data_IF_285984860416
#
_entry.id   IF_285984860416
#
_cell.length_a   1.000
_cell.length_b   1.000
_cell.length_c   1.000
_cell.angle_alpha   90.00
_cell.angle_beta   90.00
_cell.angle_gamma   90.00
#
_symmetry.space_group_name_H-M   'P 1'
#
loop_
_entity.id
_entity.type
_entity.pdbx_description
1 polymer ?
#
# COMPACT_ATOMS: atom_id res chain seq x y z
N UNK A 1 -7.54 13.33 28.98
CA UNK A 1 -7.13 12.23 28.02
C UNK A 1 -7.99 11.78 26.83
N UNK A 2 -9.64 11.93 26.94
CA UNK A 2 -9.91 11.70 26.06
C UNK A 2 -9.81 12.65 24.47
N UNK A 3 -9.67 14.12 24.70
CA UNK A 3 -9.50 14.92 23.25
C UNK A 3 -8.02 14.52 23.17
N UNK A 4 -6.96 14.24 23.59
CA UNK A 4 -5.85 13.62 23.39
C UNK A 4 -5.70 12.02 22.62
N UNK A 5 -6.71 11.50 23.44
CA UNK A 5 -6.64 9.96 22.90
C UNK A 5 -7.28 10.06 21.19
N UNK A 6 -8.49 11.48 20.92
CA UNK A 6 -8.91 11.18 19.77
C UNK A 6 -8.01 11.62 18.78
N UNK A 7 -7.21 13.23 19.54
CA UNK A 7 -6.19 13.32 18.50
C UNK A 7 -5.01 11.99 17.83
N UNK A 8 -4.43 11.49 18.77
CA UNK A 8 -3.83 10.12 18.21
C UNK A 8 -4.43 9.07 17.29
N UNK A 9 -5.82 9.18 17.90
CA UNK A 9 -6.39 7.89 16.75
C UNK A 9 -6.79 8.51 15.67
N UNK A 10 -6.87 10.12 15.14
CA UNK A 10 -7.06 10.51 13.94
C UNK A 10 -5.93 10.55 13.54
N UNK A 11 -4.78 10.87 14.00
CA UNK A 11 -3.24 10.93 13.33
C UNK A 11 -2.76 9.57 13.09
N UNK A 12 -2.98 8.76 13.39
CA UNK A 12 -2.72 7.19 13.07
C UNK A 12 -3.22 6.54 12.02
N UNK A 13 -5.10 7.22 11.89
CA UNK A 13 -5.35 6.90 10.96
C UNK A 13 -5.04 7.84 9.62
N UNK A 14 -5.02 8.80 9.61
CA UNK A 14 -4.31 9.80 8.86
C UNK A 14 -2.92 9.50 8.32
N UNK A 15 -2.29 8.20 8.96
CA UNK A 15 -1.33 7.85 8.58
C UNK A 15 -0.85 6.62 8.11
N UNK A 16 -2.06 5.68 8.74
CA UNK A 16 -2.64 4.39 7.70
C UNK A 16 -2.74 4.79 6.43
N UNK A 17 -3.80 5.97 6.42
CA UNK A 17 -4.40 6.08 4.96
C UNK A 17 -3.35 6.95 4.06
N UNK A 18 -3.03 7.31 4.40
CA UNK A 18 -1.96 7.97 3.61
C UNK A 18 -0.67 7.37 3.12
N UNK A 19 -0.52 6.42 3.77
CA UNK A 19 0.83 5.10 3.35
C UNK A 19 -0.01 4.09 2.78
N UNK A 20 -1.07 4.27 3.02
CA UNK A 20 -1.74 3.15 1.75
C UNK A 20 -2.19 3.88 0.46
N UNK A 21 -2.33 5.20 0.48
CA UNK A 21 -2.38 5.75 -0.63
C UNK A 21 -1.41 5.64 -1.69
N UNK A 22 -0.06 5.81 -0.76
CA UNK A 22 1.07 5.62 -1.46
C UNK A 22 1.40 4.61 -2.10
N UNK A 23 1.34 3.37 -1.46
CA UNK A 23 1.62 1.76 -1.89
C UNK A 23 0.54 1.57 -3.05
N UNK A 24 -0.81 1.95 -3.09
CA UNK A 24 -1.80 1.59 -3.99
C UNK A 24 -1.15 2.42 -5.25
N UNK A 25 -0.89 3.92 -5.47
CA UNK A 25 -0.51 4.45 -6.12
C UNK A 25 1.23 3.97 -6.59
N UNK A 26 1.76 3.77 -6.33
CA UNK A 26 3.16 3.23 -7.08
C UNK A 26 2.91 1.82 -7.27
N UNK A 27 1.96 0.92 -6.55
CA UNK A 27 1.94 -0.79 -7.12
C UNK A 27 0.86 -0.21 -8.57
N UNK A 28 -0.46 0.38 -8.44
CA UNK A 28 -1.24 0.84 -9.74
C UNK A 28 -0.23 1.23 -10.68
N UNK A 29 0.46 2.22 -10.67
CA UNK A 29 1.54 3.42 -11.35
C UNK A 29 2.56 2.03 -12.22
N UNK A 30 2.96 1.03 -11.47
CA UNK A 30 3.74 -0.02 -11.94
C UNK A 30 3.10 -0.96 -13.40
N UNK A 31 1.69 -1.33 -12.81
CA UNK A 31 0.74 -1.64 -13.60
C UNK A 31 0.64 -1.26 -15.03
N UNK A 32 -0.25 0.17 -14.98
CA UNK A 32 -0.14 0.96 -16.03
C UNK A 32 1.24 1.06 -17.21
N UNK A 33 2.33 1.19 -16.40
CA UNK A 33 3.74 1.34 -17.01
C UNK A 33 4.08 -0.11 -17.66
N UNK A 34 4.02 -1.38 -17.07
CA UNK A 34 3.70 -3.02 -17.59
C UNK A 34 2.84 -2.71 -18.91
N UNK A 35 1.50 -2.62 -18.58
CA UNK A 35 0.42 -2.32 -19.56
C UNK A 35 1.01 -1.98 -21.26
N UNK A 36 1.91 -0.06 -20.89
CA UNK A 36 1.84 0.50 -22.09
C UNK A 36 3.15 -0.05 -22.40
N UNK A 37 4.01 -0.59 -21.68
CA UNK A 37 5.51 -1.29 -22.03
C UNK A 37 5.09 -2.35 -23.37
N UNK A 38 4.23 -3.13 -22.47
CA UNK A 38 3.86 -4.22 -23.40
C UNK A 38 3.25 -4.17 -24.58
N UNK A 39 2.47 -3.32 -24.63
CA UNK A 39 1.32 -3.05 -25.56
C UNK A 39 3.01 -2.12 -27.13
N UNK A 40 3.50 -1.69 -26.58
CA UNK A 40 5.09 -0.79 -27.02
C UNK A 40 5.29 -2.43 -27.85
N UNK A 41 5.75 -2.95 -26.75
CA UNK A 41 6.84 -4.31 -27.54
C UNK A 41 5.77 -5.25 -28.32
N UNK A 42 4.56 -5.22 -28.20
CA UNK A 42 3.71 -6.16 -28.97
C UNK A 42 3.59 -5.63 -30.21
N UNK A 43 3.24 -4.40 -30.41
CA UNK A 43 2.88 -3.24 -31.56
C UNK A 43 4.43 -3.53 -32.64
N UNK A 44 5.75 -3.85 -32.10
CA UNK A 44 6.71 -4.26 -32.84
C UNK A 44 6.76 -5.51 -32.92
N UNK A 45 6.31 -6.68 -32.31
CA UNK A 45 6.40 -7.85 -33.00
C UNK A 45 5.28 -8.23 -34.01
N UNK A 46 4.35 -7.64 -33.78
CA UNK A 46 3.15 -8.16 -34.77
C UNK A 46 3.66 -8.26 -36.45
N UNK A 47 4.66 -7.05 -36.61
CA UNK A 47 5.34 -7.02 -38.10
C UNK A 47 6.13 -8.67 -38.21
N UNK A 48 6.46 -9.17 -37.02
CA UNK A 48 7.18 -10.63 -37.33
C UNK A 48 6.15 -11.49 -37.71
N UNK A 49 5.47 -11.74 -37.20
CA UNK A 49 4.31 -12.85 -38.07
C UNK A 49 3.66 -12.86 -39.40
N UNK A 50 3.36 -11.37 -39.75
CA UNK A 50 3.15 -11.27 -41.00
C UNK A 50 4.08 -11.73 -42.00
N UNK A 51 5.69 -10.84 -41.33
CA UNK A 51 6.48 -11.49 -42.16
C UNK A 51 6.94 -12.86 -42.90
N UNK A 52 6.13 -14.24 -42.00
CA UNK A 52 6.50 -15.75 -42.10
C UNK A 52 5.39 -15.88 -43.67
N UNK A 53 3.94 -15.17 -43.04
CA UNK A 53 2.64 -15.74 -43.95
C UNK A 53 3.49 -14.68 -45.64
N UNK A 54 4.05 -13.59 -45.44
CA UNK A 54 4.69 -12.90 -46.76
C UNK A 54 5.65 -13.71 -47.52
N UNK A 55 6.63 -14.52 -46.91
CA UNK A 55 7.49 -15.84 -47.01
C UNK A 55 6.80 -16.63 -47.31
N UNK A 56 5.41 -17.21 -47.12
CA UNK A 56 5.07 -18.55 -47.23
C UNK A 56 3.81 -18.42 -48.81
N UNK A 57 3.54 -16.93 -48.82
CA UNK A 57 3.00 -16.81 -49.81
C UNK A 57 2.89 -16.54 -50.86
N UNK A 58 5.14 -15.68 -51.10
CA UNK A 58 5.83 -15.99 -52.08
C UNK A 58 6.72 -17.50 -52.86
N UNK A 59 6.36 -18.40 -51.39
CA UNK A 59 6.94 -19.72 -51.38
C UNK A 59 5.91 -20.40 -52.47
N UNK A 60 4.46 -19.94 -52.24
CA UNK A 60 3.48 -20.88 -52.98
C UNK A 60 3.40 -20.29 -54.75
N UNK A 61 3.78 -18.62 -54.20
CA UNK A 61 4.05 -18.24 -56.08
C UNK A 61 5.10 -18.73 -56.52
N UNK A 62 6.33 -18.85 -56.13
CA UNK A 62 7.57 -19.82 -56.44
C UNK A 62 7.11 -21.34 -56.87
N UNK A 63 6.29 -22.02 -56.38
CA UNK A 63 6.25 -23.25 -56.69
C UNK A 63 5.12 -23.07 -57.74
N UNK A 64 3.96 -22.29 -58.23
CA UNK A 64 2.68 -22.28 -58.83
C UNK A 64 3.71 -21.89 -60.08
N UNK A 65 4.43 -21.10 -60.13
CA UNK A 65 5.53 -20.57 -61.61
C UNK A 65 6.17 -21.64 -62.15
N UNK A 66 6.59 -22.23 -61.10
CA UNK A 66 7.43 -23.77 -61.75
C UNK A 66 6.31 -24.53 -62.53
N UNK A 67 5.42 -24.61 -62.33
CA UNK A 67 4.67 -25.44 -62.50
C UNK A 67 3.99 -24.99 -64.03
N UNK A 68 3.86 -23.87 -64.06
CA UNK A 68 3.23 -23.14 -65.17
C UNK A 68 4.19 -22.95 -66.23
N UNK A 69 5.62 -22.76 -66.07
CA UNK A 69 6.40 -22.45 -66.90
C UNK A 69 7.03 -23.94 -68.06
N UNK A 70 6.20 -24.92 -67.04
CA UNK A 70 6.25 -26.44 -67.80
C UNK A 70 4.86 -26.68 -68.95
N UNK A 71 4.29 -25.79 -68.95
CA UNK A 71 2.95 -25.49 -69.59
C UNK A 71 3.02 -24.76 -70.67
N UNK A 72 2.23 -24.28 -71.58
CA UNK A 72 2.41 -23.67 -72.71
C UNK A 72 2.36 -21.75 -72.63
N UNK A 73 1.96 -21.40 -70.98
CA UNK A 73 1.66 -20.15 -70.61
C UNK A 73 2.94 -19.23 -69.24
N UNK A 74 3.69 -18.65 -69.94
CA UNK A 74 4.53 -17.98 -68.70
C UNK A 74 3.49 -16.98 -68.22
N UNK A 75 3.87 -17.00 -67.20
CA UNK A 75 3.16 -16.76 -65.81
C UNK A 75 3.95 -15.73 -65.11
N UNK A 76 4.47 -14.48 -66.21
CA UNK A 76 5.66 -13.93 -65.40
C UNK A 76 4.57 -12.43 -64.08
N UNK A 77 4.44 -12.92 -62.84
CA UNK A 77 3.75 -11.76 -62.37
C UNK A 77 4.96 -11.98 -60.95
N UNK A 78 5.26 -10.99 -60.49
CA UNK A 78 6.56 -10.45 -59.46
C UNK A 78 4.91 -10.36 -58.34
N UNK A 79 4.87 -11.33 -57.22
CA UNK A 79 3.88 -10.75 -56.21
C UNK A 79 4.56 -9.82 -55.20
N UNK A 80 3.82 -8.80 -55.16
CA UNK A 80 4.26 -7.67 -53.86
C UNK A 80 3.30 -7.83 -53.46
N UNK A 81 4.00 -8.20 -51.83
CA UNK A 81 3.02 -8.59 -50.84
C UNK A 81 3.41 -7.31 -49.39
N UNK A 82 2.96 -7.00 -49.23
CA UNK A 82 4.04 -5.31 -48.21
C UNK A 82 2.59 -5.50 -47.49
N UNK A 83 2.80 -6.39 -46.00
CA UNK A 83 1.77 -6.04 -45.16
C UNK A 83 1.15 -4.62 -44.03
N UNK A 84 0.21 -4.32 -44.09
CA UNK A 84 0.02 -2.92 -43.65
C UNK A 84 -0.81 -2.99 -42.27
N UNK A 85 0.08 -2.54 -41.28
CA UNK A 85 -0.57 -2.37 -40.19
C UNK A 85 -1.37 -1.25 -39.37
N UNK A 86 -2.45 -1.00 -39.47
CA UNK A 86 -2.49 0.30 -38.80
C UNK A 86 -2.20 0.69 -37.55
N UNK A 87 -0.99 1.19 -37.56
CA UNK A 87 -0.51 1.52 -36.37
C UNK A 87 -0.05 2.84 -35.56
N UNK A 88 -0.57 4.14 -36.18
CA UNK A 88 -0.36 5.45 -36.51
C UNK A 88 -1.51 5.63 -35.16
N UNK A 89 -2.64 5.52 -35.38
CA UNK A 89 -3.67 5.41 -34.13
C UNK A 89 -3.10 5.15 -32.80
N UNK A 90 -2.63 3.74 -32.84
CA UNK A 90 -2.24 3.21 -31.39
C UNK A 90 -0.86 3.73 -30.75
N UNK A 91 -0.11 4.14 -31.52
CA UNK A 91 1.11 5.30 -31.51
C UNK A 91 0.70 6.49 -30.44
N UNK A 92 -0.37 7.64 -31.25
CA UNK A 92 -0.47 8.29 -30.24
C UNK A 92 -1.45 8.51 -29.20
N UNK A 93 -2.36 7.21 -29.32
CA UNK A 93 -2.98 6.52 -27.56
C UNK A 93 -2.00 6.16 -27.04
N UNK A 94 -0.78 5.80 -26.90
CA UNK A 94 -0.31 5.15 -25.92
C UNK A 94 1.00 6.16 -25.43
N UNK A 95 1.29 6.99 -26.64
CA UNK A 95 1.91 8.31 -26.33
C UNK A 95 1.53 8.96 -25.21
N UNK A 96 -0.11 9.40 -25.98
CA UNK A 96 -1.02 10.45 -25.11
C UNK A 96 -1.43 9.22 -23.54
N UNK A 97 -1.45 8.18 -23.57
CA UNK A 97 -1.31 7.73 -22.03
C UNK A 97 -0.29 7.81 -20.91
N UNK A 98 0.81 7.60 -21.52
CA UNK A 98 2.30 7.55 -20.83
C UNK A 98 2.56 9.05 -20.82
N UNK A 99 2.02 9.97 -21.23
CA UNK A 99 2.04 11.12 -21.26
C UNK A 99 0.89 11.59 -19.65
N UNK A 100 0.13 10.92 -19.74
CA UNK A 100 -1.22 11.29 -18.88
C UNK A 100 -0.66 10.76 -17.60
N UNK A 101 -0.24 9.70 -17.78
CA UNK A 101 0.29 8.53 -16.53
C UNK A 101 1.87 9.84 -16.14
N UNK A 102 2.68 10.05 -16.82
CA UNK A 102 3.57 10.43 -16.13
C UNK A 102 3.19 11.99 -15.39
N UNK A 103 2.04 12.70 -15.85
CA UNK A 103 2.10 14.06 -15.06
C UNK A 103 1.06 13.75 -13.92
N UNK A 104 0.51 12.41 -13.63
CA UNK A 104 -0.40 12.18 -12.62
C UNK A 104 0.49 12.02 -11.49
N UNK A 105 1.46 10.64 -11.75
CA UNK A 105 2.34 10.64 -10.96
C UNK A 105 3.24 12.05 -10.55
N UNK A 106 3.99 12.49 -11.43
CA UNK A 106 4.26 13.83 -10.89
C UNK A 106 3.68 15.05 -9.59
N UNK A 107 2.60 14.96 -10.15
CA UNK A 107 1.13 15.52 -9.31
C UNK A 107 1.41 15.02 -8.53
N UNK A 108 0.56 13.86 -8.06
CA UNK A 108 0.46 12.92 -6.41
C UNK A 108 1.76 13.00 -5.83
N UNK A 109 3.03 12.78 -6.22
CA UNK A 109 4.55 12.82 -5.83
C UNK A 109 4.80 14.00 -5.15
N UNK A 110 4.47 15.55 -5.78
CA UNK A 110 4.63 16.52 -5.49
C UNK A 110 3.78 16.96 -4.35
N UNK A 111 2.16 16.21 -4.42
CA UNK A 111 1.69 16.79 -3.13
C UNK A 111 2.14 16.00 -2.31
N UNK A 112 2.45 14.98 -2.35
CA UNK A 112 2.87 13.53 -0.79
C UNK A 112 4.17 14.61 -0.63
N UNK A 113 5.45 14.82 -1.38
CA UNK A 113 6.37 15.19 -0.95
C UNK A 113 6.32 16.78 -0.10
N UNK A 114 5.29 17.50 -0.47
CA UNK A 114 4.91 18.58 -0.05
C UNK A 114 4.60 18.49 1.57
N UNK A 115 3.18 17.36 1.52
CA UNK A 115 3.12 17.50 2.99
C UNK A 115 3.68 16.67 3.92
N UNK A 116 4.52 15.55 3.49
CA UNK A 116 5.74 15.06 4.29
C UNK A 116 6.77 15.91 4.76
N UNK A 117 6.86 17.12 3.95
CA UNK A 117 7.99 18.10 4.07
C UNK A 117 7.48 19.39 4.91
N UNK A 118 6.21 19.88 5.14
CA UNK A 118 5.44 20.41 5.71
C UNK A 118 5.24 19.65 7.43
N UNK A 119 4.64 18.69 7.34
CA UNK A 119 4.43 17.82 8.49
C UNK A 119 6.06 17.67 9.05
N UNK A 120 6.84 17.09 8.56
CA UNK A 120 8.27 16.83 9.40
C UNK A 120 8.70 18.22 9.85
N UNK A 121 8.95 19.55 8.96
CA UNK A 121 9.52 20.84 9.58
C UNK A 121 8.95 21.69 10.83
N UNK A 122 7.20 21.53 10.43
CA UNK A 122 6.16 22.21 11.23
C UNK A 122 5.81 21.82 12.80
N UNK A 123 5.70 20.32 12.41
CA UNK A 123 4.67 19.62 12.86
C UNK A 123 5.55 19.36 14.44
N UNK A 124 7.09 19.35 15.01
CA UNK A 124 7.37 19.17 15.72
C UNK A 124 7.31 20.58 16.89
N UNK A 125 7.75 21.61 15.95
CA UNK A 125 8.06 23.01 16.60
C UNK A 125 6.26 23.53 17.11
N UNK A 126 5.53 23.30 16.34
CA UNK A 126 4.16 23.69 16.98
C UNK A 126 3.51 22.38 18.08
N UNK A 127 3.75 21.27 17.99
CA UNK A 127 3.85 20.04 19.15
C UNK A 127 3.98 20.31 20.26
N UNK A 128 5.21 20.86 20.67
CA UNK A 128 6.48 21.64 21.51
C UNK A 128 5.50 23.05 22.08
N UNK A 129 5.07 23.63 21.27
CA UNK A 129 4.60 24.84 21.62
C UNK A 129 2.88 24.69 22.78
N UNK A 130 2.25 23.83 22.03
CA UNK A 130 0.86 23.09 22.75
C UNK A 130 1.34 22.63 23.90
N UNK A 131 2.25 21.37 23.96
CA UNK A 131 2.56 20.73 25.05
C UNK A 131 2.89 21.63 26.18
N UNK A 132 4.00 22.69 25.73
CA UNK A 132 4.02 24.09 26.61
C UNK A 132 3.22 24.74 27.25
N UNK A 133 2.25 25.44 26.53
CA UNK A 133 1.32 26.04 26.90
C UNK A 133 0.29 25.21 27.78
N UNK A 134 -0.17 24.05 27.58
CA UNK A 134 -1.32 22.81 28.26
C UNK A 134 -0.25 22.83 29.30
N UNK A 135 1.23 22.49 29.90
CA UNK A 135 1.58 22.58 31.11
C UNK A 135 1.41 24.10 31.58
N UNK A 136 1.69 25.09 31.53
CA UNK A 136 1.61 25.93 32.02
C UNK A 136 0.43 26.22 32.35
N UNK A 137 -0.54 26.34 31.48
CA UNK A 137 -2.25 26.26 32.35
C UNK A 137 -2.46 25.41 33.13
N UNK A 138 -1.75 23.96 33.77
CA UNK A 138 -1.94 23.39 34.54
C UNK A 138 -1.68 23.97 35.88
N UNK A 139 -0.20 24.07 35.46
CA UNK A 139 0.94 24.72 36.86
C UNK A 139 -0.03 26.16 37.19
N UNK A 140 -0.29 26.73 36.11
CA UNK A 140 -1.54 27.97 36.33
C UNK A 140 -2.55 27.94 37.63
N UNK A 141 -3.29 26.95 37.12
CA UNK A 141 -4.85 26.53 37.54
C UNK A 141 -4.45 25.56 38.93
N UNK A 142 -3.52 25.01 38.78
CA UNK A 142 -2.91 24.58 40.48
C UNK A 142 -2.39 25.17 41.63
N UNK A 143 -1.61 26.49 41.27
CA UNK A 143 -1.12 27.63 42.05
C UNK A 143 -2.22 28.15 42.04
N UNK A 144 -3.50 28.97 41.90
CA UNK A 144 -4.65 29.78 41.76
C UNK A 144 -5.76 29.23 42.59
N UNK A 145 -5.84 27.48 42.45
CA UNK A 145 -7.13 27.51 43.10
C UNK A 145 -6.81 26.19 44.33
N UNK A 146 -6.89 27.07 45.79
CA UNK A 146 -6.46 26.13 46.39
C UNK A 146 -7.24 24.65 46.47
N UNK A 147 -8.44 24.58 46.18
CA UNK A 147 -9.80 23.87 46.34
C UNK A 147 -9.51 22.73 45.20
N UNK A 148 -9.16 23.26 43.85
CA UNK A 148 -8.55 22.56 42.65
C UNK A 148 -7.83 21.03 43.32
N UNK A 149 -8.97 19.95 43.08
CA UNK A 149 -8.37 18.73 43.06
C UNK A 149 -7.37 18.49 44.36
N UNK A 150 -7.59 19.14 45.57
CA UNK A 150 -7.13 18.38 46.86
C UNK A 150 -7.85 17.69 47.50
N UNK A 151 -8.23 16.26 47.42
CA UNK A 151 -8.86 15.52 47.71
C UNK A 151 -7.80 13.93 48.42
N UNK A 152 -6.92 14.19 48.93
CA UNK A 152 -6.12 13.44 48.88
C UNK A 152 -5.07 13.22 50.15
N UNK A 153 -4.86 12.38 50.87
CA UNK A 153 -3.65 12.41 51.98
C UNK A 153 -2.34 11.64 51.36
N UNK A 154 -1.83 12.23 51.79
CA UNK A 154 -0.17 12.25 51.53
C UNK A 154 0.73 11.32 52.50
N UNK A 155 1.00 10.44 52.30
CA UNK A 155 2.09 10.16 53.39
C UNK A 155 3.09 11.26 54.40
N UNK A 156 3.46 12.15 53.77
CA UNK A 156 3.69 13.53 54.55
C UNK A 156 2.83 14.23 55.58
N UNK A 157 1.39 13.80 55.01
CA UNK A 157 0.61 14.20 56.36
C UNK A 157 0.29 13.13 57.51
N UNK A 158 0.18 12.37 56.81
CA UNK A 158 0.19 10.47 57.93
C UNK A 158 1.01 10.93 58.52
N UNK A 159 2.40 11.07 58.36
CA UNK A 159 3.67 11.59 59.31
C UNK A 159 3.71 12.38 60.70
N UNK A 160 3.38 13.27 60.10
CA UNK A 160 2.76 14.37 60.26
C UNK A 160 1.69 14.54 61.47
N UNK A 161 0.72 13.84 61.36
CA UNK A 161 -0.21 13.84 61.71
C UNK A 161 -0.14 12.32 63.33
N UNK A 162 0.74 11.27 62.60
CA UNK A 162 1.12 10.75 64.01
C UNK A 162 2.17 11.47 64.39
N UNK A 163 3.21 12.09 64.34
CA UNK A 163 3.88 12.81 65.31
C UNK A 163 3.15 13.89 66.00
N UNK A 164 2.20 14.57 66.01
CA UNK A 164 1.11 15.19 66.48
C UNK A 164 0.25 14.45 67.56
N UNK A 165 -0.07 12.95 66.93
CA UNK A 165 -0.92 12.64 67.88
C UNK A 165 0.39 11.57 69.01
N UNK A 166 1.80 11.81 68.48
CA UNK A 166 2.64 10.85 69.42
C UNK A 166 2.99 12.49 70.39
N UNK A 167 3.05 13.30 70.22
CA UNK A 167 3.20 14.03 71.05
C UNK A 167 1.58 14.78 72.14
N UNK A 168 0.86 14.03 71.86
CA UNK A 168 -0.59 14.64 72.76
C UNK A 168 -1.03 15.49 72.24
N UNK A 169 -1.15 16.10 70.94
CA UNK A 169 -1.90 17.33 70.20
C UNK A 169 -3.07 16.78 69.73
N UNK A 170 -4.01 17.40 69.18
CA UNK A 170 -5.05 16.89 68.27
C UNK A 170 -4.64 16.42 67.21
N UNK A 171 -4.92 15.51 66.52
CA UNK A 171 -4.60 14.63 65.21
C UNK A 171 -6.13 14.66 64.50
N UNK A 172 -5.91 14.00 63.21
CA UNK A 172 -7.22 14.29 62.24
C UNK A 172 -8.00 12.60 62.19
N UNK A 173 -6.73 11.43 62.13
CA UNK A 173 -7.03 10.35 61.54
C UNK A 173 -7.50 9.71 62.66
N UNK A 174 -8.05 8.94 62.67
CA UNK A 174 -8.52 7.92 61.39
C UNK A 174 -9.85 8.78 61.18
N UNK A 175 -9.73 8.72 59.88
CA UNK A 175 -11.40 9.48 59.20
C UNK A 175 -12.60 8.95 59.68
N UNK A 176 -13.34 9.33 59.17
CA UNK A 176 -15.12 8.55 59.29
C UNK A 176 -15.31 7.92 58.54
N UNK A 177 -16.05 7.06 58.47
CA UNK A 177 -17.08 6.19 56.99
C UNK A 177 -17.01 6.93 55.90
N UNK A 178 -17.38 8.60 56.45
CA UNK A 178 -18.48 9.54 55.56
C UNK A 178 -17.08 10.41 54.91
N UNK A 179 -16.55 10.63 55.61
CA UNK A 179 -14.78 11.26 55.32
C UNK A 179 -13.70 10.75 54.21
N UNK A 180 -13.79 9.06 54.49
CA UNK A 180 -13.53 8.40 53.94
C UNK A 180 -13.68 7.80 51.97
N UNK A 181 -14.67 8.38 52.23
CA UNK A 181 -15.32 8.76 50.65
C UNK A 181 -14.67 9.51 49.87
N UNK A 182 -14.78 10.65 50.62
CA UNK A 182 -14.39 11.72 49.88
C UNK A 182 -12.85 12.33 49.95
N UNK A 183 -11.83 11.83 51.00
CA UNK A 183 -10.60 11.44 50.93
C UNK A 183 -9.99 10.14 50.94
N UNK A 184 -9.44 10.18 49.75
CA UNK A 184 -9.12 8.76 49.31
C UNK A 184 -7.66 8.43 49.38
N UNK A 185 -7.19 7.45 50.25
CA UNK A 185 -5.77 6.46 50.66
C UNK A 185 -5.57 6.03 49.46
N UNK A 186 -4.27 6.69 48.46
CA UNK A 186 -3.46 6.47 47.87
C UNK A 186 -2.86 4.61 47.90
N UNK A 187 -4.16 4.02 46.91
CA UNK A 187 -3.33 2.35 46.74
C UNK A 187 -3.18 2.32 45.18
N UNK A 188 -1.51 1.72 45.50
CA UNK A 188 -1.08 1.92 44.35
C UNK A 188 -1.23 0.02 43.33
N UNK A 189 -1.05 -0.77 44.26
CA UNK A 189 -1.22 -1.74 43.73
C UNK A 189 -1.94 -2.95 43.43
N UNK A 190 -3.17 -2.40 42.99
CA UNK A 190 -4.47 -3.32 42.42
C UNK A 190 -5.25 -2.44 41.93
N UNK A 191 -5.72 -2.34 40.78
CA UNK A 191 -6.88 -1.40 40.25
C UNK A 191 -7.65 -1.65 40.80
N UNK A 192 -9.02 -1.17 40.87
CA UNK A 192 -10.59 -1.25 41.86
C UNK A 192 -11.47 -1.42 40.36
N UNK A 193 -12.28 -1.67 40.65
CA UNK A 193 -13.56 -2.22 39.90
C UNK A 193 -13.73 -0.88 38.80
N UNK A 194 -14.01 0.22 39.60
CA UNK A 194 -14.16 2.16 39.08
C UNK A 194 -12.76 2.07 38.00
N UNK A 195 -11.89 1.82 38.46
CA UNK A 195 -10.36 2.08 37.97
C UNK A 195 -10.68 1.45 36.50
N UNK A 196 -11.14 -0.45 36.59
CA UNK A 196 -10.51 -0.84 35.57
C UNK A 196 -12.30 -0.61 34.24
N UNK A 197 -12.83 -0.19 34.79
CA UNK A 197 -14.47 0.09 33.81
C UNK A 197 -14.14 1.19 33.47
N UNK A 198 -12.90 2.47 33.90
CA UNK A 198 -12.63 3.65 33.15
C UNK A 198 -11.82 3.22 31.95
N UNK A 199 -10.32 2.20 32.54
CA UNK A 199 -9.51 1.46 31.63
C UNK A 199 -10.37 1.25 30.41
N UNK A 200 -10.85 0.31 30.20
CA UNK A 200 -11.85 -0.85 29.04
C UNK A 200 -13.16 0.33 28.79
N UNK A 201 -13.50 1.66 29.20
CA UNK A 201 -14.09 2.20 28.54
C UNK A 201 -13.17 3.38 27.77
N UNK A 202 -12.14 3.68 28.08
CA UNK A 202 -11.17 4.13 27.40
C UNK A 202 -10.31 3.48 26.20
N UNK A 203 -10.30 2.16 26.20
CA UNK A 203 -9.73 1.06 25.31
C UNK A 203 -10.94 0.54 23.88
N UNK A 204 -11.81 1.06 24.64
CA UNK A 204 -13.11 0.86 23.36
C UNK A 204 -13.15 1.32 21.51
N UNK A 205 -12.79 2.51 21.64
CA UNK A 205 -12.21 2.94 20.54
C UNK A 205 -10.70 3.20 19.95
N UNK A 206 -10.00 2.47 21.10
CA UNK A 206 -8.83 2.04 20.49
C UNK A 206 -8.84 1.01 19.69
N UNK A 207 -9.61 -0.18 20.17
CA UNK A 207 -10.01 -1.37 19.50
C UNK A 207 -10.67 -1.31 18.29
N UNK A 208 -11.44 -0.14 18.27
CA UNK A 208 -12.37 -0.04 16.71
C UNK A 208 -11.13 0.25 16.08
N UNK A 209 -10.53 1.60 16.02
CA UNK A 209 -9.59 2.26 15.36
C UNK A 209 -8.64 0.95 14.64
N UNK A 210 -7.87 0.02 15.67
CA UNK A 210 -7.30 -1.04 15.52
C UNK A 210 -7.81 -1.60 14.50
N UNK A 211 -8.91 -2.25 14.44
CA UNK A 211 -9.66 -3.00 13.79
C UNK A 211 -9.55 -2.33 12.15
N UNK A 212 -10.22 -1.00 11.90
CA UNK A 212 -10.18 -0.36 11.26
C UNK A 212 -8.91 0.00 10.21
N UNK A 213 -7.71 -0.11 11.24
CA UNK A 213 -6.31 0.07 10.42
C UNK A 213 -5.84 -1.29 9.75
N UNK A 214 -5.90 -2.32 10.45
CA UNK A 214 -6.15 -3.80 10.24
C UNK A 214 -6.81 -3.90 8.79
N UNK A 215 -7.73 -3.63 8.67
CA UNK A 215 -8.35 -3.81 7.56
C UNK A 215 -8.09 -3.21 6.32
N UNK A 216 -8.17 -1.58 6.51
CA UNK A 216 -7.08 -0.86 5.70
C UNK A 216 -5.18 -1.40 4.89
N UNK A 217 -4.85 -2.03 6.01
CA UNK A 217 -3.63 -2.59 5.96
C UNK A 217 -3.85 -3.66 4.69
N UNK A 218 -4.80 -4.59 5.49
CA UNK A 218 -5.18 -6.02 4.23
C UNK A 218 -5.42 -5.38 3.02
N UNK A 219 -6.47 -4.58 2.91
CA UNK A 219 -6.96 -4.71 1.50
C UNK A 219 -5.19 -4.10 0.54
N UNK A 220 -4.46 -3.60 1.22
CA UNK A 220 -3.07 -2.74 0.88
C UNK A 220 -2.67 -4.08 0.28
N UNK A 221 -2.12 -4.87 1.18
CA UNK A 221 -1.87 -6.09 1.05
C UNK A 221 -1.97 -6.94 0.25
N UNK A 222 -3.68 -7.47 -0.16
CA UNK A 222 -4.38 -7.75 -1.01
C UNK A 222 -4.20 -7.36 -2.62
N UNK A 223 -3.84 -5.68 -2.51
CA UNK A 223 -3.76 -5.39 -3.94
C UNK A 223 -2.29 -5.49 -3.94
N UNK A 224 -0.95 -5.47 -3.48
CA UNK A 224 -0.02 -6.22 -3.44
C UNK A 224 0.18 -8.00 -3.71
N UNK A 225 -0.89 -8.36 -2.93
CA UNK A 225 -0.37 -10.14 -3.65
C UNK A 225 -1.57 -10.09 -5.17
N UNK A 226 -2.33 -10.00 -5.52
CA UNK A 226 -2.83 -9.71 -6.69
C UNK A 226 -1.85 -9.07 -7.65
N UNK A 227 -0.82 -8.00 -7.82
CA UNK A 227 -0.12 -7.44 -8.83
C UNK A 227 0.59 -8.39 -8.74
N UNK A 228 1.30 -9.00 -7.69
CA UNK A 228 2.22 -10.22 -7.60
C UNK A 228 2.07 -11.92 -8.23
N UNK A 229 0.72 -11.97 -8.26
CA UNK A 229 0.04 -13.59 -8.75
C UNK A 229 -0.25 -12.96 -9.95
N UNK A 230 -0.68 -11.90 -10.63
CA UNK A 230 -0.84 -11.89 -11.85
C UNK A 230 0.70 -11.70 -12.46
N UNK A 231 1.83 -10.96 -11.94
CA UNK A 231 3.05 -10.94 -12.65
C UNK A 231 3.59 -12.62 -12.76
N UNK A 232 3.25 -13.41 -11.57
CA UNK A 232 3.95 -14.66 -11.62
C UNK A 232 3.37 -15.34 -12.36
N UNK A 233 2.27 -15.54 -12.93
CA UNK A 233 1.64 -16.38 -13.88
C UNK A 233 1.05 -15.71 -15.33
N UNK A 234 2.04 -14.45 -15.50
CA UNK A 234 2.30 -13.24 -16.29
C UNK A 234 3.66 -14.20 -16.91
N UNK A 235 4.31 -14.21 -16.11
CA UNK A 235 5.80 -14.87 -16.20
C UNK A 235 5.64 -16.29 -16.79
N UNK A 236 4.65 -17.26 -16.26
CA UNK A 236 5.10 -18.40 -16.30
C UNK A 236 4.59 -18.67 -17.68
N UNK A 237 3.83 -18.41 -18.01
CA UNK A 237 2.80 -18.24 -19.60
C UNK A 237 3.95 -18.80 -20.45
N UNK A 238 3.98 -20.15 -21.10
CA UNK A 238 4.36 -20.34 -22.29
C UNK A 238 4.42 -19.37 -23.47
N UNK A 239 5.37 -19.33 -24.66
CA UNK A 239 5.18 -19.03 -25.86
C UNK A 239 3.62 -19.75 -26.36
N UNK A 240 2.97 -18.58 -27.03
CA UNK A 240 1.91 -19.64 -27.70
C UNK A 240 2.63 -20.04 -29.56
N UNK A 241 2.52 -21.08 -29.19
CA UNK A 241 3.46 -21.89 -30.52
C UNK A 241 2.47 -21.87 -31.95
N UNK A 242 2.38 -21.42 -32.83
CA UNK A 242 1.85 -21.30 -34.38
C UNK A 242 2.24 -22.17 -35.45
N UNK A 243 1.91 -23.32 -35.68
CA UNK A 243 1.95 -24.04 -36.53
C UNK A 243 1.62 -23.71 -37.83
N UNK A 244 2.93 -23.52 -38.80
CA UNK A 244 2.53 -23.13 -40.45
C UNK A 244 2.91 -23.87 -41.53
N UNK A 245 2.46 -25.04 -41.41
CA UNK A 245 3.14 -26.30 -42.13
C UNK A 245 2.26 -26.03 -43.26
N UNK A 246 2.68 -26.08 -44.61
CA UNK A 246 2.27 -26.37 -45.95
C UNK A 246 2.49 -27.19 -46.61
N UNK A 247 1.81 -28.34 -46.89
CA UNK A 247 2.46 -29.28 -47.71
C UNK A 247 1.78 -29.40 -49.67
N UNK A 248 2.24 -29.06 -50.44
CA UNK A 248 2.51 -29.37 -51.95
C UNK A 248 2.54 -30.39 -52.65
N UNK A 249 1.53 -31.25 -53.06
CA UNK A 249 1.41 -32.44 -54.00
C UNK A 249 2.13 -31.72 -55.68
N UNK A 250 3.41 -32.03 -56.12
CA UNK A 250 3.32 -31.99 -57.59
C UNK A 250 3.21 -33.04 -58.57
N UNK A 251 2.21 -32.91 -59.36
CA UNK A 251 1.56 -34.17 -60.19
C UNK A 251 2.24 -33.61 -61.26
N UNK A 252 3.62 -33.47 -62.49
CA UNK A 252 4.02 -33.70 -63.29
C UNK A 252 2.80 -34.61 -64.36
N UNK A 253 2.23 -33.91 -65.49
CA UNK A 253 1.73 -34.82 -66.10
C UNK A 253 1.98 -34.35 -67.56
N UNK A 254 2.83 -35.13 -68.72
CA UNK A 254 2.97 -35.10 -69.62
C UNK A 254 2.25 -35.71 -70.30
N UNK A 255 1.80 -35.54 -70.83
CA UNK A 255 0.79 -36.25 -72.10
C UNK A 255 0.08 -37.31 -71.26
N UNK A 256 -1.27 -37.08 -70.34
CA UNK A 256 -1.55 -38.09 -70.02
C UNK A 256 -0.54 -39.44 -69.29
N UNK A 257 0.70 -39.57 -68.44
CA UNK A 257 0.98 -40.02 -67.85
C UNK A 257 2.44 -39.32 -66.87
N UNK A 258 1.69 -39.80 -65.20
CA UNK A 258 2.56 -39.37 -64.43
C UNK A 258 3.63 -40.02 -64.52
N UNK A 259 4.37 -38.43 -64.43
CA UNK A 259 5.92 -39.04 -64.59
C UNK A 259 7.37 -39.00 -62.72
N UNK A 260 6.55 -38.44 -61.96
CA UNK A 260 6.70 -38.45 -60.79
C UNK A 260 5.62 -37.59 -59.53
N UNK A 261 5.81 -38.00 -58.74
CA UNK A 261 4.64 -36.80 -57.72
C UNK A 261 6.27 -36.88 -56.81
N UNK A 262 6.15 -35.32 -56.58
CA UNK A 262 7.41 -34.73 -55.69
C UNK A 262 6.36 -33.86 -54.76
N UNK A 263 6.56 -34.15 -53.22
CA UNK A 263 6.19 -33.72 -52.17
C UNK A 263 6.48 -32.60 -51.77
N UNK A 264 6.12 -31.18 -52.38
CA UNK A 264 7.11 -29.94 -51.61
C UNK A 264 6.40 -29.60 -49.90
N UNK A 265 7.33 -30.12 -49.17
CA UNK A 265 6.81 -29.44 -47.64
C UNK A 265 7.92 -28.31 -47.18
N UNK A 266 6.85 -27.23 -46.64
CA UNK A 266 8.05 -26.53 -45.76
C UNK A 266 6.72 -25.89 -44.32
N UNK A 267 7.65 -25.48 -43.64
CA UNK A 267 7.41 -25.42 -41.94
C UNK A 267 7.57 -23.59 -42.12
N UNK A 268 6.95 -22.87 -42.08
CA UNK A 268 6.74 -21.70 -41.59
C UNK A 268 6.31 -20.88 -39.78
N UNK A 269 6.40 -21.98 -39.49
CA UNK A 269 5.59 -21.91 -38.02
C UNK A 269 6.54 -21.14 -37.03
N UNK A 270 5.80 -19.84 -36.05
CA UNK A 270 6.52 -19.23 -35.52
C UNK A 270 5.87 -19.45 -34.10
N UNK A 271 6.53 -18.40 -32.99
CA UNK A 271 6.25 -18.83 -31.28
C UNK A 271 5.81 -17.26 -31.08
N UNK A 272 4.81 -16.67 -30.69
CA UNK A 272 4.70 -15.21 -29.94
C UNK A 272 3.85 -15.52 -28.75
N UNK A 273 5.22 -14.68 -27.82
CA UNK A 273 4.42 -14.64 -26.19
C UNK A 273 3.48 -13.46 -26.75
N UNK A 274 2.66 -14.00 -25.10
CA UNK A 274 1.69 -12.63 -25.45
C UNK A 274 1.73 -11.86 -24.10
N UNK A 275 2.94 -11.62 -23.07
CA UNK A 275 3.52 -10.98 -22.25
C UNK A 275 5.21 -11.07 -22.40
N UNK A 276 5.72 -9.54 -22.52
CA UNK A 276 7.31 -9.49 -22.60
C UNK A 276 7.43 -9.17 -20.99
N UNK A 277 8.58 -10.48 -20.28
CA UNK A 277 9.22 -10.56 -19.17
C UNK A 277 10.05 -9.11 -18.83
N UNK A 278 10.40 -8.51 -19.68
CA UNK A 278 10.94 -7.01 -19.37
C UNK A 278 10.00 -5.85 -18.91
N UNK A 279 8.92 -6.50 -19.14
CA UNK A 279 7.97 -5.20 -19.31
C UNK A 279 7.05 -5.61 -17.65
N UNK A 280 7.31 -6.74 -16.98
CA UNK A 280 6.93 -7.12 -15.45
C UNK A 280 6.66 -6.22 -14.78
N UNK A 281 5.63 -5.54 -14.07
CA UNK A 281 5.62 -4.90 -12.81
C UNK A 281 6.42 -5.59 -11.47
N UNK A 282 7.38 -4.88 -11.10
CA UNK A 282 7.83 -5.33 -9.88
C UNK A 282 6.91 -4.76 -8.60
N UNK A 283 5.99 -5.35 -8.00
CA UNK A 283 5.56 -4.61 -6.56
C UNK A 283 6.24 -4.34 -5.35
N UNK A 284 5.84 -3.22 -4.94
CA UNK A 284 6.50 -2.66 -3.38
C UNK A 284 5.53 -2.87 -2.21
N UNK A 285 5.31 -3.16 -1.30
CA UNK A 285 5.08 -3.25 -0.45
C UNK A 285 5.73 -2.09 0.93
N UNK A 286 5.59 -1.10 1.43
CA UNK A 286 5.94 -0.72 2.15
C UNK A 286 5.52 -1.05 3.78
N UNK A 287 5.10 -2.05 4.12
CA UNK A 287 4.43 -2.24 5.05
C UNK A 287 5.23 -1.81 6.40
N UNK A 288 6.01 -1.82 6.47
CA UNK A 288 7.16 -1.28 7.95
C UNK A 288 7.00 0.13 8.29
N UNK A 289 6.84 0.99 6.98
CA UNK A 289 7.03 2.15 7.45
C UNK A 289 5.77 2.26 7.66
N UNK A 290 4.64 1.59 7.38
CA UNK A 290 2.91 2.13 8.07
C UNK A 290 2.75 1.40 9.50
N UNK A 291 3.90 0.24 9.77
CA UNK A 291 3.90 -0.12 10.99
C UNK A 291 4.10 0.22 12.27
N UNK A 292 5.69 0.31 11.88
CA UNK A 292 6.52 0.88 13.23
C UNK A 292 5.86 1.95 13.88
N UNK A 293 5.41 3.67 13.49
CA UNK A 293 4.89 4.54 13.69
C UNK A 293 3.42 4.00 14.54
N UNK A 294 2.86 3.26 13.96
CA UNK A 294 1.69 3.39 14.64
C UNK A 294 1.60 1.72 15.59
N UNK A 295 2.62 1.24 15.95
CA UNK A 295 3.25 0.67 17.23
C UNK A 295 3.38 1.64 18.04
N UNK A 296 4.26 2.60 17.76
CA UNK A 296 4.31 3.57 19.09
C UNK A 296 3.22 4.23 19.38
N UNK A 297 2.29 4.96 18.31
CA UNK A 297 0.70 5.12 18.70
C UNK A 297 0.21 4.51 19.67
N UNK A 298 -0.21 3.14 19.53
CA UNK A 298 -0.67 2.19 20.55
C UNK A 298 0.34 2.39 21.60
N UNK A 299 1.22 2.09 21.46
CA UNK A 299 2.18 2.38 23.04
C UNK A 299 1.90 3.42 23.52
N UNK A 300 1.83 4.45 23.23
CA UNK A 300 1.37 5.70 23.86
C UNK A 300 -0.08 5.97 24.06
N UNK A 301 -1.01 5.18 23.37
CA UNK A 301 -2.15 4.95 23.73
C UNK A 301 -2.71 4.08 24.99
N UNK A 302 -1.70 2.95 25.00
CA UNK A 302 -1.51 2.06 26.25
C UNK A 302 -1.28 2.88 27.58
N UNK A 303 0.14 3.78 27.45
CA UNK A 303 0.08 4.10 28.62
C UNK A 303 -1.05 5.59 29.17
N UNK A 304 -1.39 6.17 27.95
CA UNK A 304 -2.78 6.55 28.65
C UNK A 304 -3.86 6.06 29.32
N UNK A 305 -4.19 4.96 28.61
CA UNK A 305 -5.19 3.82 29.77
C UNK A 305 -4.83 3.78 30.76
N UNK A 306 -4.07 3.40 31.05
CA UNK A 306 -3.37 3.07 32.87
C UNK A 306 -3.14 3.75 33.11
N UNK A 307 -3.01 5.43 32.67
CA UNK A 307 -2.35 6.38 33.30
C UNK A 307 -4.06 6.81 34.04
N UNK A 308 -5.01 6.67 32.65
CA UNK A 308 -6.64 6.93 33.14
C UNK A 308 -6.92 5.98 34.43
N UNK A 309 -6.38 4.73 34.79
CA UNK A 309 -7.03 4.22 35.85
C UNK A 309 -6.24 4.75 37.61
N UNK A 310 -4.80 5.15 36.76
CA UNK A 310 -3.51 5.45 38.31
C UNK A 310 -3.60 7.53 38.28
N UNK A 311 -4.12 7.77 37.40
CA UNK A 311 -4.14 9.13 37.26
C UNK A 311 -3.91 10.16 38.68
N UNK A 312 -5.26 9.24 39.04
CA UNK A 312 -5.23 10.12 40.71
C UNK A 312 -3.93 10.39 41.53
N UNK A 313 -3.23 9.26 41.66
CA UNK A 313 -2.07 8.92 42.03
C UNK A 313 -1.02 9.33 41.77
N UNK A 314 -0.77 9.43 40.61
CA UNK A 314 0.26 9.58 39.74
C UNK A 314 0.70 11.50 40.48
N UNK A 315 -0.23 12.29 39.98
CA UNK A 315 -0.41 13.83 40.04
C UNK A 315 0.26 13.89 41.55
N UNK A 316 -0.21 13.29 42.59
CA UNK A 316 -0.01 13.19 44.16
C UNK A 316 1.56 13.21 44.43
N UNK A 317 2.03 12.08 43.38
CA UNK A 317 3.49 11.94 44.12
C UNK A 317 4.33 13.14 43.42
N UNK A 318 3.98 13.75 42.14
CA UNK A 318 4.81 14.65 41.65
C UNK A 318 4.26 16.26 42.13
N UNK A 319 3.52 16.19 42.77
CA UNK A 319 3.07 17.55 43.86
C UNK A 319 3.98 17.46 45.10
N UNK A 320 4.13 16.28 45.75
CA UNK A 320 4.74 15.96 46.69
C UNK A 320 6.08 15.86 46.60
N UNK A 321 6.73 15.65 45.40
CA UNK A 321 8.46 15.85 44.96
C UNK A 321 8.96 16.98 45.10
N UNK A 322 7.92 18.29 44.95
CA UNK A 322 8.09 19.78 44.94
C UNK A 322 7.55 20.57 45.94
#
# INVERSE_FOLDING_TARGET
>A
MKKSRNLLLTAGTSLVIFQNIRNTIENLTGLARSLICNFKAKKEAITSPFSNYVKMLKWIGDILKSVTDLGVFNLDSKLKITPKVESEILRERLAQAEQMLNETVRYTQAVMSTVSSVSSKMFPGISFLILLTFIMLQVKKYRKNMKYKNNFITRRFVDYDNKEKNEGRPHVLPLTPEEEKIYTRVQFVRPTTKEMKAILKFCVPIASHFVAWTVVITVDALLYLFVDTVTSKLSEMEPFHIPLIISIKKVASLVGIPLNEENHSTDFSYSIRLFETKCLPKPKLLLFNSIAPLVFILLVLLVMAVMTGKLSNLRLMVCERT
#
